data_IF_130553991219
#
_entry.id   IF_130553991219
#
_cell.length_a   1.000
_cell.length_b   1.000
_cell.length_c   1.000
_cell.angle_alpha   90.00
_cell.angle_beta   90.00
_cell.angle_gamma   90.00
#
_symmetry.space_group_name_H-M   'P 1'
#
loop_
_entity.id
_entity.type
_entity.pdbx_description
1 polymer ?
#
# COMPACT_ATOMS: atom_id res chain seq x y z
N UNK A 1 22.36 -9.13 -1.85
CA UNK A 1 21.51 -10.01 -2.49
C UNK A 1 20.80 -8.83 -3.85
N UNK A 2 20.86 -9.02 -5.00
CA UNK A 2 20.13 -7.95 -5.69
C UNK A 2 18.29 -8.55 -5.85
N UNK A 3 17.94 -7.22 -5.76
CA UNK A 3 16.19 -7.25 -5.54
C UNK A 3 15.56 -7.33 -6.89
N UNK A 4 15.16 -8.09 -7.74
CA UNK A 4 14.21 -7.76 -8.64
C UNK A 4 13.31 -6.91 -8.71
N UNK A 5 13.02 -5.81 -9.34
CA UNK A 5 11.95 -5.22 -9.02
C UNK A 5 11.41 -4.24 -10.64
N UNK A 6 10.37 -4.53 -10.49
CA UNK A 6 9.94 -2.93 -11.91
C UNK A 6 9.35 -2.14 -11.48
N UNK A 7 9.65 -1.09 -12.67
CA UNK A 7 8.84 0.67 -12.34
C UNK A 7 8.73 0.99 -13.67
N UNK A 8 7.72 1.93 -13.61
CA UNK A 8 6.85 2.27 -14.83
C UNK A 8 7.22 3.84 -14.78
N UNK A 9 7.18 4.20 -16.33
CA UNK A 9 6.74 6.11 -15.86
C UNK A 9 8.14 6.75 -15.40
N UNK A 10 9.26 6.02 -15.24
CA UNK A 10 10.02 6.24 -14.41
C UNK A 10 11.63 6.33 -14.92
N UNK A 11 12.90 7.27 -15.40
CA UNK A 11 14.20 6.76 -15.49
C UNK A 11 13.89 5.78 -16.93
N UNK A 12 13.37 6.78 -17.71
CA UNK A 12 13.11 6.56 -19.04
C UNK A 12 12.07 5.22 -20.01
N UNK A 13 11.97 4.61 -18.66
CA UNK A 13 10.73 3.83 -18.75
C UNK A 13 9.47 4.15 -19.16
N UNK A 14 9.17 3.94 -20.22
CA UNK A 14 7.21 4.11 -20.50
C UNK A 14 6.49 3.70 -19.16
N UNK A 15 5.66 4.87 -18.59
CA UNK A 15 3.99 4.37 -18.39
C UNK A 15 3.39 3.38 -18.61
N UNK A 16 2.75 2.86 -18.26
CA UNK A 16 1.78 1.25 -18.49
C UNK A 16 0.63 1.56 -18.22
N UNK A 17 -0.55 1.31 -18.94
CA UNK A 17 -1.77 1.71 -18.64
C UNK A 17 -2.96 0.37 -19.21
N UNK A 18 -3.59 0.49 -18.31
CA UNK A 18 -5.47 -0.45 -19.09
C UNK A 18 -5.04 -1.69 -18.25
N UNK A 19 -4.56 -2.74 -18.93
CA UNK A 19 -4.70 -4.17 -19.08
C UNK A 19 -2.98 -4.58 -18.32
N UNK A 20 -1.77 -3.40 -18.86
CA UNK A 20 -0.64 -3.75 -18.93
C UNK A 20 -0.10 -3.41 -17.39
N UNK A 21 -0.99 -2.75 -17.18
CA UNK A 21 -1.06 -2.27 -15.78
C UNK A 21 -1.84 -3.29 -14.69
N UNK A 22 -2.51 -4.31 -15.17
CA UNK A 22 -3.37 -5.45 -14.23
C UNK A 22 -2.57 -5.80 -14.68
N UNK A 23 -1.87 -6.51 -15.60
CA UNK A 23 -0.59 -7.74 -16.07
C UNK A 23 0.71 -7.04 -14.90
N UNK A 24 0.96 -6.52 -14.61
CA UNK A 24 2.49 -6.06 -14.04
C UNK A 24 1.98 -6.11 -12.36
N UNK A 25 0.76 -5.61 -11.65
CA UNK A 25 0.14 -5.95 -10.32
C UNK A 25 0.06 -7.27 -10.57
N UNK A 26 -0.38 -8.24 -11.16
CA UNK A 26 -0.73 -9.56 -10.95
C UNK A 26 0.14 -10.26 -11.18
N UNK A 27 1.47 -10.03 -11.82
CA UNK A 27 2.25 -10.54 -11.56
C UNK A 27 3.70 -10.09 -10.81
N UNK A 28 3.01 -9.02 -9.72
CA UNK A 28 4.43 -8.71 -8.28
C UNK A 28 3.76 -9.66 -7.69
N UNK A 29 4.33 -9.65 -6.63
CA UNK A 29 4.17 -10.46 -5.38
C UNK A 29 3.95 -9.38 -3.88
N UNK A 30 4.71 -8.14 -4.14
CA UNK A 30 4.96 -6.84 -3.79
C UNK A 30 5.44 -5.75 -3.84
N UNK A 31 4.65 -4.57 -3.09
CA UNK A 31 4.78 -3.38 -3.83
C UNK A 31 5.13 -2.66 -3.00
N UNK A 32 5.67 -1.07 -3.07
CA UNK A 32 5.95 0.20 -2.68
C UNK A 32 5.16 1.32 -2.83
N UNK A 33 4.54 1.66 -1.73
CA UNK A 33 3.88 3.33 -1.88
C UNK A 33 4.65 3.92 -1.52
N UNK A 34 5.18 4.76 -2.45
CA UNK A 34 5.88 5.41 -2.28
C UNK A 34 5.52 7.47 -1.96
N UNK A 35 5.69 7.75 -1.27
CA UNK A 35 4.95 9.66 -1.43
C UNK A 35 5.33 10.01 -2.77
N UNK A 36 4.62 11.05 -3.19
CA UNK A 36 5.74 11.81 -3.97
C UNK A 36 5.88 13.24 -3.10
N UNK A 37 7.18 13.43 -2.93
CA UNK A 37 7.71 14.02 -1.96
C UNK A 37 8.06 13.76 -0.68
N UNK A 38 8.35 14.84 0.19
CA UNK A 38 7.96 14.46 1.77
C UNK A 38 6.86 13.71 2.25
N UNK A 39 7.23 12.10 3.13
CA UNK A 39 6.14 11.84 3.37
C UNK A 39 5.66 12.80 4.15
N UNK A 40 3.93 13.04 4.11
CA UNK A 40 2.98 13.84 5.55
C UNK A 40 2.28 12.98 5.95
N UNK A 41 1.82 13.32 6.71
CA UNK A 41 0.95 12.30 7.98
C UNK A 41 -0.28 11.96 6.50
N UNK A 42 -0.59 10.66 6.75
CA UNK A 42 -1.72 9.85 5.67
C UNK A 42 -1.81 10.00 4.58
N UNK A 43 -0.33 10.65 4.21
CA UNK A 43 -0.75 10.76 2.55
C UNK A 43 -0.35 9.36 2.28
N UNK A 44 -1.74 9.30 0.98
CA UNK A 44 -1.90 8.41 0.37
C UNK A 44 -2.01 8.42 -1.00
N UNK A 45 -1.55 7.52 -1.96
CA UNK A 45 -1.98 7.90 -3.22
C UNK A 45 -2.92 6.66 -3.87
N UNK A 46 -3.18 6.66 -4.81
CA UNK A 46 -4.31 5.73 -5.51
C UNK A 46 -3.54 4.32 -5.66
N UNK A 47 -2.12 4.33 -5.33
CA UNK A 47 -0.93 3.21 -5.44
C UNK A 47 -1.49 2.47 -4.49
N UNK A 48 -1.79 2.81 -3.38
CA UNK A 48 -2.21 1.99 -2.22
C UNK A 48 -3.10 1.36 -2.49
N UNK A 49 -4.43 1.80 -3.28
CA UNK A 49 -5.46 1.06 -3.52
C UNK A 49 -5.36 -0.09 -4.28
N UNK A 50 -4.15 0.30 -5.25
CA UNK A 50 -3.89 -0.58 -6.02
C UNK A 50 -3.21 -2.07 -5.69
N UNK A 51 -2.52 -1.45 -4.67
CA UNK A 51 -1.64 -2.90 -4.34
C UNK A 51 -1.86 -3.19 -3.26
N UNK A 52 -2.81 -2.69 -2.22
CA UNK A 52 -3.73 -3.04 -1.26
C UNK A 52 -4.66 -4.04 -1.79
N UNK A 53 -5.74 -3.62 -2.43
CA UNK A 53 -6.91 -3.88 -2.93
C UNK A 53 -6.47 -5.41 -4.42
N UNK A 54 -4.97 -5.42 -4.85
CA UNK A 54 -5.11 -6.52 -5.74
C UNK A 54 -4.10 -7.92 -4.87
N UNK A 55 -4.23 -7.68 -3.28
CA UNK A 55 -3.47 -8.11 -2.49
C UNK A 55 -2.05 -8.54 -2.51
N UNK A 56 -1.33 -7.70 -3.18
CA UNK A 56 0.37 -7.34 -2.67
C UNK A 56 0.35 -6.96 -1.14
N UNK A 57 1.56 -7.61 -0.75
CA UNK A 57 2.44 -7.30 0.48
C UNK A 57 3.00 -5.55 0.15
N UNK A 58 2.23 -5.04 1.18
CA UNK A 58 2.67 -3.48 0.60
C UNK A 58 3.73 -2.64 1.82
N UNK A 59 4.37 -2.42 1.29
CA UNK A 59 5.33 -1.31 1.88
C UNK A 59 5.34 0.49 2.20
N UNK A 60 5.30 0.68 3.07
CA UNK A 60 5.18 2.12 3.56
C UNK A 60 5.57 2.64 4.12
N UNK A 61 6.21 3.86 3.66
CA UNK A 61 6.81 4.46 4.62
C UNK A 61 6.50 5.17 6.50
N UNK A 62 6.77 4.88 7.54
CA UNK A 62 6.70 5.05 8.54
C UNK A 62 6.49 6.27 8.79
N UNK A 63 7.15 7.25 8.40
CA UNK A 63 6.68 9.08 8.28
C UNK A 63 5.53 9.45 7.89
N UNK A 64 4.86 8.77 7.30
CA UNK A 64 3.01 8.44 6.96
C UNK A 64 2.13 8.10 8.17
N UNK A 65 2.69 7.74 8.99
CA UNK A 65 1.71 7.06 10.23
C UNK A 65 0.60 6.89 9.65
N UNK A 66 0.43 5.88 9.04
CA UNK A 66 -0.39 4.25 8.41
C UNK A 66 -0.74 3.46 9.46
N UNK A 67 0.23 3.49 10.16
CA UNK A 67 0.29 2.41 11.64
C UNK A 67 -0.89 3.02 12.43
N UNK A 68 -1.45 4.41 11.95
CA UNK A 68 -2.71 4.63 13.17
C UNK A 68 -3.79 3.76 12.48
N UNK A 69 -3.90 3.03 10.98
CA UNK A 69 -4.88 2.22 10.44
C UNK A 69 -4.59 1.34 10.27
N UNK A 70 -3.40 0.47 10.23
CA UNK A 70 -2.76 -0.85 9.66
C UNK A 70 -2.04 -1.44 10.58
N UNK A 71 -2.06 -2.62 10.88
CA UNK A 71 -0.79 -3.15 11.99
C UNK A 71 -0.04 -3.58 11.48
N UNK A 72 1.40 -4.48 11.57
CA UNK A 72 2.20 -4.99 11.16
C UNK A 72 1.85 -6.18 10.52
N UNK A 73 0.88 -6.71 10.51
CA UNK A 73 0.39 -7.82 10.18
C UNK A 73 -0.92 -7.96 9.06
N UNK A 74 -0.89 -6.27 8.05
CA UNK A 74 -2.14 -5.75 7.24
C UNK A 74 -1.15 -4.77 6.62
N UNK A 75 -0.10 -4.39 7.19
CA UNK A 75 0.81 -3.37 6.16
C UNK A 75 2.58 -3.81 6.43
N UNK A 76 3.65 -3.42 5.77
CA UNK A 76 4.75 -3.29 6.30
C UNK A 76 5.52 -2.05 6.68
N UNK A 77 5.83 -1.35 7.56
CA UNK A 77 6.40 -0.18 7.60
C UNK A 77 7.48 -0.40 7.61
N UNK A 78 8.12 0.68 7.08
CA UNK A 78 9.72 0.98 6.96
C UNK A 78 10.49 2.67 7.09
N UNK A 79 11.88 2.46 7.78
CA UNK A 79 12.15 3.55 8.61
C UNK A 79 12.98 3.97 7.26
N UNK A 80 13.70 3.88 6.56
CA UNK A 80 14.58 4.04 5.44
C UNK A 80 15.12 2.52 4.74
N UNK A 81 15.67 3.49 3.89
CA UNK A 81 16.27 2.68 2.31
C UNK A 81 16.80 0.99 2.99
N UNK A 82 17.50 0.63 3.87
CA UNK A 82 18.26 0.03 4.49
C UNK A 82 17.06 -1.26 5.16
N UNK A 83 16.55 -0.67 5.59
CA UNK A 83 15.18 -1.45 7.14
C UNK A 83 14.32 -1.87 5.36
N UNK A 84 13.87 -1.22 4.34
CA UNK A 84 12.97 -1.49 3.28
C UNK A 84 13.76 -2.68 2.92
N UNK A 85 15.10 -2.76 2.24
CA UNK A 85 15.76 -3.79 1.86
C UNK A 85 16.10 -4.70 2.21
N UNK A 86 16.56 -5.00 3.82
CA UNK A 86 16.23 -5.79 4.51
C UNK A 86 14.57 -6.69 4.86
N UNK A 87 13.38 -5.93 4.55
CA UNK A 87 12.08 -6.80 5.04
C UNK A 87 11.82 -7.13 3.52
N UNK A 88 11.89 -6.60 2.32
CA UNK A 88 12.16 -7.42 1.27
C UNK A 88 12.64 -8.68 0.94
N UNK A 89 13.86 -8.89 1.51
CA UNK A 89 14.84 -9.80 1.34
C UNK A 89 14.16 -10.80 2.41
N UNK A 90 13.54 -10.71 3.44
CA UNK A 90 12.91 -11.58 4.30
C UNK A 90 11.65 -11.99 3.79
N UNK A 91 10.97 -11.19 3.56
CA UNK A 91 9.74 -11.79 2.96
C UNK A 91 9.73 -12.16 1.86
N UNK A 92 10.57 -12.14 0.62
CA UNK A 92 11.10 -12.97 -0.17
C UNK A 92 11.20 -14.11 -0.12
N UNK A 93 11.65 -14.67 1.11
CA UNK A 93 12.29 -15.78 1.59
C UNK A 93 10.90 -16.21 2.53
N UNK A 94 9.96 -15.65 2.96
CA UNK A 94 8.95 -16.14 3.91
C UNK A 94 7.75 -15.79 2.96
N UNK A 95 7.49 -17.11 1.84
CA UNK A 95 6.38 -16.23 0.98
C UNK A 95 5.09 -16.81 1.99
N UNK A 96 4.98 -17.74 3.05
CA UNK A 96 3.58 -17.96 3.50
C UNK A 96 3.28 -16.81 4.63
N UNK A 97 3.98 -16.43 5.31
CA UNK A 97 3.71 -15.27 5.74
C UNK A 97 3.44 -14.03 5.29
N UNK A 98 4.25 -13.80 3.93
CA UNK A 98 4.30 -12.35 3.00
C UNK A 98 2.51 -12.91 2.28
N UNK A 99 1.94 -13.57 1.73
CA UNK A 99 0.71 -14.05 1.41
C UNK A 99 -0.17 -13.53 2.77
N UNK A 100 -0.24 -14.34 3.78
CA UNK A 100 -0.88 -13.84 4.90
C UNK A 100 -1.25 -12.32 5.34
N UNK A 101 0.20 -11.90 5.22
CA UNK A 101 -0.22 -10.34 5.38
C UNK A 101 -0.75 -10.08 4.83
N UNK A 102 -0.16 -10.07 3.68
CA UNK A 102 -1.17 -9.25 2.00
C UNK A 102 -2.98 -9.36 2.38
N UNK A 103 -2.86 -10.57 2.76
CA UNK A 103 -4.43 -11.19 2.63
C UNK A 103 -5.10 -10.12 3.44
N UNK A 104 -4.51 -10.07 4.89
CA UNK A 104 -4.81 -9.08 5.66
C UNK A 104 -5.14 -7.88 5.41
N UNK A 105 -4.26 -7.06 5.01
CA UNK A 105 -4.18 -5.87 4.03
C UNK A 105 -5.21 -5.78 3.37
N UNK A 106 -5.49 -6.65 2.70
CA UNK A 106 -6.84 -6.37 1.46
C UNK A 106 -7.98 -6.49 2.20
N UNK A 107 -7.90 -7.57 3.21
CA UNK A 107 -9.56 -7.48 3.76
C UNK A 107 -9.39 -6.20 4.85
N UNK A 108 -8.42 -5.36 5.44
CA UNK A 108 -8.43 -4.23 6.07
C UNK A 108 -9.02 -3.01 5.25
N UNK A 109 -8.28 -2.85 4.13
CA UNK A 109 -8.37 -2.09 3.22
C UNK A 109 -10.30 -1.43 3.09
N UNK A 110 -10.42 -2.86 2.18
CA UNK A 110 -12.08 -2.73 1.66
C UNK A 110 -12.73 -2.93 2.81
N UNK A 111 -12.40 -3.23 4.41
CA UNK A 111 -13.19 -2.86 5.18
C UNK A 111 -13.23 -1.35 5.52
N UNK A 112 -12.13 -0.65 5.31
CA UNK A 112 -12.06 1.07 5.61
C UNK A 112 -12.43 1.78 4.60
N UNK A 113 -12.28 0.89 3.85
CA UNK A 113 -12.21 2.45 2.53
C UNK A 113 -13.47 2.12 1.06
N UNK A 114 -14.23 1.01 1.46
CA UNK A 114 -15.16 0.87 0.63
C UNK A 114 -16.11 2.02 0.64
N UNK A 115 -17.02 2.07 -0.70
CA UNK A 115 -17.67 3.40 -0.70
C UNK A 115 -18.73 3.58 -0.18
N UNK A 116 -19.46 2.94 0.78
CA UNK A 116 -20.08 3.11 1.82
C UNK A 116 -19.52 4.23 3.01
N UNK A 117 -18.86 3.56 3.01
CA UNK A 117 -18.09 4.18 4.68
C UNK A 117 -17.29 5.50 4.13
N UNK A 118 -16.64 5.37 3.06
CA UNK A 118 -16.03 6.88 2.18
C UNK A 118 -17.62 7.94 1.96
N UNK A 119 -18.67 7.44 1.59
CA UNK A 119 -19.77 8.48 1.05
C UNK A 119 -20.39 8.55 2.91
N UNK A 120 -20.21 7.94 3.90
CA UNK A 120 -20.72 8.38 5.08
C UNK A 120 -19.87 9.29 5.34
N UNK A 121 -18.49 8.93 5.36
CA UNK A 121 -17.70 9.94 5.98
C UNK A 121 -17.48 11.16 5.67
N UNK A 122 -17.51 10.80 4.11
CA UNK A 122 -18.06 13.02 3.40
C UNK A 122 -19.07 13.29 3.78
N UNK A 123 -20.41 12.83 3.96
CA UNK A 123 -21.36 13.17 4.41
C UNK A 123 -21.61 13.86 6.24
N UNK A 124 -21.27 12.92 7.00
CA UNK A 124 -21.12 13.31 8.30
C UNK A 124 -19.83 14.40 8.50
N UNK A 125 -18.98 14.69 7.70
CA UNK A 125 -17.79 15.96 7.86
C UNK A 125 -18.52 17.12 7.55
N UNK A 126 -19.33 17.11 5.77
CA UNK A 126 -20.09 18.14 5.26
C UNK A 126 -20.79 18.56 6.35
N UNK A 127 -21.85 17.62 7.29
CA UNK A 127 -22.58 18.37 7.87
C UNK A 127 -21.83 18.18 9.47
N UNK A 128 -20.56 18.65 9.46
CA UNK A 128 -20.31 19.18 10.61
C UNK A 128 -20.31 17.72 12.07
N UNK A 129 -21.11 16.94 11.53
CA UNK A 129 -20.96 15.58 12.40
C UNK A 129 -19.27 15.27 12.76
N UNK A 130 -19.41 14.20 14.05
CA UNK A 130 -18.11 13.62 14.65
C UNK A 130 -17.87 12.29 13.39
N UNK A 131 -16.89 12.51 12.53
CA UNK A 131 -16.47 11.31 11.82
C UNK A 131 -14.72 10.68 12.23
N UNK A 132 -14.95 9.28 11.45
CA UNK A 132 -14.12 8.64 11.64
C UNK A 132 -13.91 7.75 10.96
N UNK A 133 -12.91 7.04 10.08
CA UNK A 133 -13.01 5.87 9.13
C UNK A 133 -12.31 4.98 9.18
N UNK A 134 -11.77 5.42 10.75
CA UNK A 134 -10.78 3.64 11.93
C UNK A 134 -11.26 4.18 13.34
#
# INVERSE_FOLDING_TARGET
>A
ENIDYDFYGFQNKEPIWGNDFYQALNNSKMGLNLSRGLPTKYYTSNRIASLMGNGLLTFVDKKTQLDDMFNSHEVIMYNNVNDLTDKINFYKKNDNLRKRIASAGRKKYFKLFNELNIAKYILDKSLGKKATLY
#
